data_IF_653187652771
#
_entry.id   IF_653187652771
#
_cell.length_a   1.000
_cell.length_b   1.000
_cell.length_c   1.000
_cell.angle_alpha   90.00
_cell.angle_beta   90.00
_cell.angle_gamma   90.00
#
_symmetry.space_group_name_H-M   'P 1'
#
loop_
_entity.id
_entity.type
_entity.pdbx_description
1 polymer ?
#
# COMPACT_ATOMS: atom_id res chain seq x y z
N UNK A 1 24.37 14.71 -3.27
CA UNK A 1 24.25 16.21 -2.43
C UNK A 1 23.19 16.26 -2.29
N UNK A 2 22.71 16.42 -0.44
CA UNK A 2 20.83 17.20 -0.15
C UNK A 2 21.36 18.40 -0.09
N UNK A 3 20.12 18.85 -1.52
CA UNK A 3 19.67 19.92 -1.03
C UNK A 3 19.62 21.03 -0.40
N UNK A 4 19.74 22.08 0.11
CA UNK A 4 19.74 22.74 1.16
C UNK A 4 18.78 22.57 1.70
N UNK A 5 18.01 22.19 3.15
CA UNK A 5 16.72 21.96 3.33
C UNK A 5 15.76 23.46 3.21
N UNK A 6 14.72 23.70 2.21
CA UNK A 6 14.28 24.15 2.23
C UNK A 6 13.48 24.79 3.61
N UNK A 7 13.73 26.03 3.91
CA UNK A 7 13.77 26.90 5.24
C UNK A 7 11.88 27.26 5.35
N UNK A 8 11.26 26.30 5.32
CA UNK A 8 9.97 26.39 5.76
C UNK A 8 9.39 27.43 7.08
N UNK A 9 8.66 27.79 6.55
CA UNK A 9 7.91 29.03 7.97
C UNK A 9 7.56 27.87 9.29
N UNK A 10 7.56 28.49 9.74
CA UNK A 10 7.24 27.87 11.55
C UNK A 10 6.05 26.60 11.37
N UNK A 11 4.98 27.09 10.67
CA UNK A 11 3.87 26.45 10.45
C UNK A 11 4.02 24.69 9.40
N UNK A 12 4.63 25.25 8.51
CA UNK A 12 4.95 24.18 7.54
C UNK A 12 5.89 23.05 8.20
N UNK A 13 6.49 24.02 9.25
CA UNK A 13 7.91 23.15 9.51
C UNK A 13 7.51 21.92 10.57
N UNK A 14 6.19 22.75 11.17
CA UNK A 14 5.33 21.54 12.20
C UNK A 14 4.45 20.65 11.82
N UNK A 15 3.83 21.00 10.47
CA UNK A 15 3.13 20.29 9.71
C UNK A 15 3.81 18.76 9.34
N UNK A 16 4.95 18.88 8.96
CA UNK A 16 6.06 17.99 8.74
C UNK A 16 5.80 16.68 10.00
N UNK A 17 6.02 17.17 11.42
CA UNK A 17 5.30 16.17 12.37
C UNK A 17 4.16 15.78 12.75
N UNK A 18 3.33 17.19 12.52
CA UNK A 18 1.59 16.32 13.03
C UNK A 18 0.49 15.42 11.88
N UNK A 19 1.13 16.02 10.61
CA UNK A 19 0.54 15.39 9.68
C UNK A 19 0.01 14.11 9.41
N UNK A 20 0.74 12.96 9.62
CA UNK A 20 1.00 11.88 9.19
C UNK A 20 -0.12 11.14 10.81
N UNK A 21 0.90 12.01 12.03
CA UNK A 21 -0.12 11.52 13.13
C UNK A 21 -2.08 11.53 12.83
N UNK A 22 -2.31 12.98 12.28
CA UNK A 22 -3.30 13.33 12.47
C UNK A 22 -4.35 12.39 11.31
N UNK A 23 -3.32 12.22 9.98
CA UNK A 23 -4.26 10.89 9.12
C UNK A 23 -4.56 9.73 10.10
N UNK A 24 -3.90 9.18 11.26
CA UNK A 24 -4.24 8.21 11.96
C UNK A 24 -4.87 8.32 12.82
N UNK A 25 -4.79 9.31 13.47
CA UNK A 25 -6.23 9.87 14.42
C UNK A 25 -7.26 9.73 13.91
N UNK A 26 -7.65 10.64 12.46
CA UNK A 26 -8.79 10.79 11.74
C UNK A 26 -9.51 9.57 11.31
N UNK A 27 -8.16 8.00 11.31
CA UNK A 27 -8.72 6.85 10.73
C UNK A 27 -9.43 6.15 11.92
N UNK A 28 -8.75 6.51 12.97
CA UNK A 28 -9.04 6.00 14.59
C UNK A 28 -10.48 6.52 14.57
N UNK A 29 -10.54 7.88 14.69
CA UNK A 29 -11.82 8.08 15.57
C UNK A 29 -13.01 7.94 14.28
N UNK A 30 -13.02 7.40 12.58
CA UNK A 30 -13.66 7.20 11.53
C UNK A 30 -13.95 6.06 11.82
N UNK A 31 -13.20 5.11 12.55
CA UNK A 31 -13.68 3.64 12.88
C UNK A 31 -14.16 3.58 14.37
N UNK A 32 -14.37 4.41 15.16
CA UNK A 32 -14.67 4.00 16.25
C UNK A 32 -15.89 5.19 16.43
N UNK A 33 -16.36 6.16 15.52
CA UNK A 33 -17.29 6.41 15.41
C UNK A 33 -18.30 5.93 14.72
N UNK A 34 -17.88 5.28 13.57
CA UNK A 34 -18.70 4.35 12.68
C UNK A 34 -19.36 3.57 13.47
N UNK A 35 -18.50 2.49 13.94
CA UNK A 35 -19.19 1.73 14.85
C UNK A 35 -19.84 1.96 15.83
N UNK A 36 -19.81 2.79 16.82
CA UNK A 36 -20.92 3.61 17.71
C UNK A 36 -22.18 4.09 17.19
N UNK A 37 -22.12 4.74 15.88
CA UNK A 37 -23.34 5.14 15.41
C UNK A 37 -24.13 4.25 14.19
N UNK A 38 -23.38 3.10 14.22
CA UNK A 38 -23.86 1.58 13.47
C UNK A 38 -23.74 1.89 12.21
N UNK A 39 -23.11 2.88 11.64
CA UNK A 39 -22.47 3.56 10.39
C UNK A 39 -22.57 2.36 9.34
N UNK A 40 -23.29 2.34 7.50
CA UNK A 40 -22.92 1.39 6.70
C UNK A 40 -21.15 1.91 6.38
N UNK A 41 -20.83 0.95 7.09
CA UNK A 41 -19.53 0.45 7.19
C UNK A 41 -18.39 0.43 5.76
N UNK A 42 -19.52 -0.10 4.78
CA UNK A 42 -18.93 -0.21 3.18
C UNK A 42 -18.54 1.37 2.54
N UNK A 43 -19.64 2.57 3.19
CA UNK A 43 -20.04 3.61 2.17
C UNK A 43 -18.94 4.14 3.13
N UNK A 44 -18.49 4.34 4.16
CA UNK A 44 -17.60 5.17 5.42
C UNK A 44 -15.99 4.65 4.47
N UNK A 45 -15.88 3.28 4.26
CA UNK A 45 -14.33 3.18 3.67
C UNK A 45 -14.83 3.55 2.07
N UNK A 46 -16.13 3.67 1.65
CA UNK A 46 -15.53 4.28 0.25
C UNK A 46 -15.95 5.73 0.14
N UNK A 47 -16.05 6.59 1.25
CA UNK A 47 -16.01 7.87 1.28
C UNK A 47 -14.68 8.04 2.17
N UNK A 48 -14.27 7.40 2.92
CA UNK A 48 -13.05 7.80 3.96
C UNK A 48 -11.45 7.87 2.49
N UNK A 49 -11.29 6.37 1.72
CA UNK A 49 -10.34 6.20 1.32
C UNK A 49 -10.13 7.45 0.63
N UNK A 50 -11.00 8.18 -0.47
CA UNK A 50 -10.75 8.79 -1.45
C UNK A 50 -10.29 10.60 -0.37
N UNK A 51 -11.39 10.73 0.62
CA UNK A 51 -10.99 11.55 1.33
C UNK A 51 -9.33 11.68 1.87
N UNK A 52 -9.13 10.57 2.57
CA UNK A 52 -7.72 10.15 2.79
C UNK A 52 -6.43 10.85 2.08
N UNK A 53 -6.71 10.02 0.64
CA UNK A 53 -6.03 10.49 -0.65
C UNK A 53 -5.88 11.82 -0.85
N UNK A 54 -7.26 12.85 -1.01
CA UNK A 54 -7.75 14.06 -1.42
C UNK A 54 -6.86 14.89 -0.11
N UNK A 55 -6.76 14.36 1.01
CA UNK A 55 -5.59 15.00 2.52
C UNK A 55 -3.99 14.93 1.63
N UNK A 56 -3.89 13.45 1.58
CA UNK A 56 -2.12 13.64 1.27
C UNK A 56 -1.96 14.14 -0.01
N UNK A 57 -2.75 14.13 -1.52
CA UNK A 57 -2.43 15.13 -2.07
C UNK A 57 -2.70 16.65 -2.16
N UNK A 58 -2.93 17.11 -1.03
CA UNK A 58 -2.62 18.25 -0.97
C UNK A 58 -1.52 18.20 0.04
N UNK A 59 -1.09 17.67 1.03
CA UNK A 59 0.01 17.89 2.00
C UNK A 59 1.53 17.36 0.57
N UNK A 60 0.99 16.55 -0.39
CA UNK A 60 2.01 16.48 -1.17
C UNK A 60 2.67 18.12 -2.14
N UNK A 61 1.50 18.79 -2.28
CA UNK A 61 1.96 20.48 -2.78
C UNK A 61 2.13 21.18 -1.58
N UNK A 62 2.16 20.98 -0.31
CA UNK A 62 2.61 21.75 0.98
C UNK A 62 4.16 21.44 1.36
N UNK A 63 4.22 19.90 1.65
CA UNK A 63 5.38 19.42 2.41
C UNK A 63 6.11 18.59 0.90
N UNK A 64 6.06 18.52 -0.30
CA UNK A 64 6.66 17.68 -1.14
C UNK A 64 8.54 16.76 -0.23
N UNK A 65 8.65 15.90 -0.80
CA UNK A 65 9.42 15.03 -0.50
C UNK A 65 10.71 15.28 -1.65
N UNK A 66 9.64 15.33 -3.04
CA UNK A 66 10.41 15.55 -4.06
C UNK A 66 9.44 16.30 -4.96
N UNK A 67 9.61 17.95 -5.47
CA UNK A 67 8.62 18.47 -6.07
C UNK A 67 8.78 17.63 -8.05
N UNK A 68 9.63 17.20 -8.21
CA UNK A 68 10.01 15.86 -9.35
C UNK A 68 8.41 15.41 -9.62
N UNK A 69 8.29 14.69 -8.16
CA UNK A 69 7.46 13.56 -8.38
C UNK A 69 6.02 13.58 -7.84
N UNK A 70 5.82 15.51 -7.86
CA UNK A 70 4.53 15.84 -8.35
C UNK A 70 3.45 14.89 -9.56
N UNK A 71 2.49 14.41 -9.27
CA UNK A 71 1.71 13.88 -10.67
C UNK A 71 1.09 14.78 -11.77
N UNK A 72 1.21 15.01 -12.64
CA UNK A 72 0.54 15.03 -13.82
C UNK A 72 -0.73 15.13 -14.14
N UNK A 73 -1.33 15.87 -14.92
CA UNK A 73 -2.98 15.69 -15.21
C UNK A 73 -2.76 14.64 -15.97
N UNK A 74 -1.86 13.95 -16.42
CA UNK A 74 -2.73 13.19 -17.49
C UNK A 74 -2.27 11.57 -16.40
N UNK A 75 -0.83 11.82 -15.17
CA UNK A 75 -0.87 10.77 -14.40
C UNK A 75 -1.96 10.12 -13.41
N UNK A 76 -2.88 11.55 -12.92
CA UNK A 76 -4.13 11.39 -12.12
C UNK A 76 -4.73 10.58 -12.91
N UNK A 77 -5.36 11.12 -14.42
CA UNK A 77 -6.37 10.60 -15.13
C UNK A 77 -6.50 9.15 -15.30
N UNK A 78 -5.01 8.71 -15.46
CA UNK A 78 -4.28 7.04 -15.36
C UNK A 78 -4.72 6.10 -13.99
N UNK A 79 -3.98 6.85 -12.77
CA UNK A 79 -3.72 6.39 -12.02
C UNK A 79 -5.64 6.21 -11.21
N UNK A 80 -6.29 7.72 -11.71
CA UNK A 80 -7.62 7.07 -11.27
C UNK A 80 -8.34 6.46 -11.82
N UNK A 81 -7.46 5.54 -13.38
CA UNK A 81 -8.77 4.49 -13.66
C UNK A 81 -7.91 3.00 -13.30
N UNK A 82 -6.90 3.56 -12.35
CA UNK A 82 -6.31 2.22 -11.84
C UNK A 82 -7.28 2.37 -10.08
N UNK A 83 -7.29 3.10 -9.73
CA UNK A 83 -7.84 3.26 -8.44
C UNK A 83 -9.48 2.76 -8.67
N UNK A 84 -10.04 2.58 -9.91
CA UNK A 84 -11.37 2.07 -10.43
C UNK A 84 -11.37 0.83 -10.21
N UNK A 85 -9.99 0.28 -10.71
CA UNK A 85 -9.48 -1.25 -11.34
C UNK A 85 -9.36 -2.17 -10.07
N UNK A 86 -8.81 -0.76 -9.03
CA UNK A 86 -8.87 -1.47 -7.60
C UNK A 86 -10.07 -1.75 -6.58
N UNK A 87 -10.88 -0.81 -7.02
CA UNK A 87 -12.30 -0.93 -6.30
C UNK A 87 -12.67 -2.36 -7.09
N UNK A 88 -13.25 -2.62 -7.69
CA UNK A 88 -13.63 -3.84 -8.43
C UNK A 88 -13.02 -5.09 -8.22
N UNK A 89 -11.74 -4.92 -8.49
CA UNK A 89 -10.32 -6.06 -7.71
C UNK A 89 -10.92 -6.36 -6.43
N UNK A 90 -10.91 -5.35 -5.35
CA UNK A 90 -11.34 -5.90 -3.88
C UNK A 90 -12.90 -6.40 -3.40
N UNK A 91 -13.70 -5.65 -4.58
CA UNK A 91 -15.30 -6.24 -4.70
C UNK A 91 -14.89 -7.90 -4.76
N UNK A 92 -14.24 -8.14 -6.16
CA UNK A 92 -13.90 -9.58 -6.59
C UNK A 92 -13.52 -10.74 -4.91
N UNK A 93 -12.02 -10.09 -4.79
CA UNK A 93 -11.48 -10.84 -3.89
C UNK A 93 -12.81 -10.89 -2.56
N UNK A 94 -13.43 -10.00 -1.82
CA UNK A 94 -14.15 -10.07 -0.91
C UNK A 94 -15.26 -11.47 -1.51
N UNK A 95 -15.74 -10.95 -2.60
CA UNK A 95 -16.75 -12.52 -3.20
C UNK A 95 -16.12 -13.64 -3.03
N UNK A 96 -14.65 -13.72 -3.48
CA UNK A 96 -13.63 -15.11 -3.21
C UNK A 96 -13.98 -15.39 -2.04
N UNK A 97 -13.61 -14.77 -0.32
CA UNK A 97 -13.16 -14.70 0.46
C UNK A 97 -15.13 -15.20 1.54
N UNK A 98 -16.08 -14.98 0.63
CA UNK A 98 -17.37 -15.51 0.69
C UNK A 98 -17.60 -16.64 0.28
N UNK A 99 -16.84 -17.26 -0.78
CA UNK A 99 -17.39 -18.16 -1.87
C UNK A 99 -16.50 -19.51 -0.58
N UNK A 100 -14.80 -18.96 -0.09
CA UNK A 100 -14.39 -19.97 0.37
C UNK A 100 -14.67 -20.16 1.70
N UNK A 101 -15.91 -18.89 2.70
CA UNK A 101 -15.90 -19.46 4.11
C UNK A 101 -17.58 -19.86 3.53
N UNK A 102 -17.94 -20.21 2.63
CA UNK A 102 -19.25 -20.87 2.45
C UNK A 102 -18.88 -22.32 2.39
N UNK A 103 -18.14 -22.74 2.47
CA UNK A 103 -17.15 -23.89 2.07
C UNK A 103 -16.20 -24.32 3.73
N UNK A 104 -15.97 -23.32 4.49
CA UNK A 104 -15.22 -23.78 5.86
C UNK A 104 -15.71 -22.70 6.68
N UNK A 105 -16.46 -23.56 7.67
CA UNK A 105 -16.95 -22.69 8.67
C UNK A 105 -15.76 -22.19 9.58
N UNK A 106 -15.94 -20.79 9.76
CA UNK A 106 -15.22 -19.63 10.58
C UNK A 106 -14.76 -19.99 12.42
N UNK A 107 -14.11 -19.85 12.56
CA UNK A 107 -14.11 -20.26 14.03
C UNK A 107 -14.92 -18.87 14.91
N UNK A 108 -15.25 -19.03 16.07
CA UNK A 108 -16.08 -18.14 17.08
C UNK A 108 -15.15 -17.79 18.15
N UNK A 109 -14.17 -16.39 18.15
CA UNK A 109 -13.34 -16.20 18.82
C UNK A 109 -13.74 -15.97 20.50
N UNK A 110 -15.20 -15.14 20.11
CA UNK A 110 -16.05 -14.68 21.28
C UNK A 110 -15.25 -13.99 22.30
N UNK A 111 -14.46 -12.80 21.20
CA UNK A 111 -13.18 -11.58 21.63
C UNK A 111 -14.21 -10.55 21.82
N UNK A 112 -14.03 -9.73 22.94
CA UNK A 112 -14.71 -8.17 23.52
C UNK A 112 -13.93 -7.18 21.74
N UNK A 113 -14.26 -6.62 21.65
CA UNK A 113 -13.87 -5.83 20.19
C UNK A 113 -13.14 -4.74 20.49
N UNK A 114 -12.72 -4.62 21.96
CA UNK A 114 -11.12 -3.91 21.93
C UNK A 114 -9.98 -4.96 22.08
N UNK A 115 -10.45 -6.24 21.97
CA UNK A 115 -8.69 -7.05 21.56
C UNK A 115 -9.38 -7.54 20.63
N UNK A 116 -10.29 -7.89 19.64
CA UNK A 116 -10.62 -8.15 18.60
C UNK A 116 -9.92 -7.06 17.47
N UNK A 117 -10.20 -6.09 17.30
CA UNK A 117 -9.69 -4.75 16.64
C UNK A 117 -8.10 -4.69 16.36
N UNK A 118 -7.27 -4.97 17.55
CA UNK A 118 -5.89 -4.94 17.52
C UNK A 118 -5.59 -6.39 16.98
N UNK A 119 -6.41 -7.48 16.95
CA UNK A 119 -6.08 -9.46 16.54
C UNK A 119 -6.50 -8.86 14.93
N UNK A 120 -7.65 -8.19 14.60
CA UNK A 120 -7.46 -7.94 13.41
C UNK A 120 -6.36 -7.41 12.53
N UNK A 121 -6.27 -6.22 13.12
CA UNK A 121 -5.00 -5.17 12.60
C UNK A 121 -3.58 -6.23 12.31
N UNK A 122 -3.36 -7.01 13.39
CA UNK A 122 -2.14 -8.26 13.41
C UNK A 122 -1.66 -8.88 12.09
N UNK A 123 -3.12 -9.77 12.71
CA UNK A 123 -3.55 -11.05 11.32
C UNK A 123 -3.12 -9.90 9.59
N UNK A 124 -4.00 -9.21 9.85
CA UNK A 124 -4.25 -8.79 8.50
C UNK A 124 -2.95 -7.96 7.98
N UNK A 125 -2.02 -7.58 8.46
CA UNK A 125 -0.55 -6.97 8.45
C UNK A 125 0.28 -8.11 8.45
N UNK A 126 0.29 -9.51 9.19
CA UNK A 126 1.36 -9.96 9.08
C UNK A 126 0.95 -10.83 7.55
N UNK A 127 -0.34 -11.36 7.14
CA UNK A 127 -0.98 -11.80 5.40
C UNK A 127 -0.84 -11.03 4.60
N UNK A 128 -0.68 -9.28 4.77
CA UNK A 128 -0.50 -8.56 3.55
C UNK A 128 1.10 -8.72 3.64
N UNK A 129 2.09 -8.41 4.25
CA UNK A 129 3.14 -8.82 4.80
C UNK A 129 3.51 -10.27 4.16
N UNK A 130 3.34 -11.30 4.12
CA UNK A 130 3.60 -12.26 3.67
C UNK A 130 3.31 -12.30 2.07
N UNK A 131 2.28 -12.08 1.68
CA UNK A 131 1.92 -12.48 0.00
C UNK A 131 2.71 -10.80 -0.31
N UNK A 132 2.82 -9.75 -0.05
CA UNK A 132 3.69 -8.96 -0.51
C UNK A 132 5.08 -9.16 -0.70
N UNK A 133 5.78 -9.52 0.39
CA UNK A 133 7.24 -10.44 0.35
C UNK A 133 7.19 -11.26 -0.63
N UNK A 134 6.11 -12.47 -0.49
CA UNK A 134 6.21 -13.49 -1.55
C UNK A 134 6.23 -12.97 -3.16
N UNK A 135 5.26 -12.05 -3.40
CA UNK A 135 5.54 -11.39 -4.66
C UNK A 135 6.44 -10.73 -5.00
N UNK A 136 7.78 -10.73 -4.55
CA UNK A 136 8.88 -9.77 -4.80
C UNK A 136 9.79 -11.36 -5.11
N UNK A 137 9.52 -12.45 -4.33
CA UNK A 137 10.21 -13.18 -4.35
C UNK A 137 10.03 -14.26 -5.64
N UNK A 138 8.77 -14.40 -6.05
CA UNK A 138 8.15 -15.22 -7.10
C UNK A 138 8.08 -14.78 -8.81
N UNK A 139 8.69 -15.43 -9.45
CA UNK A 139 8.54 -14.72 -10.59
C UNK A 139 7.25 -14.59 -11.25
N UNK A 140 6.13 -15.28 -11.28
CA UNK A 140 5.00 -15.56 -11.76
C UNK A 140 3.76 -14.57 -10.87
N UNK A 141 4.03 -14.69 -9.70
CA UNK A 141 3.38 -13.21 -9.00
C UNK A 141 4.46 -11.86 -8.96
N UNK A 142 5.86 -11.30 -9.23
CA UNK A 142 6.57 -10.31 -9.58
C UNK A 142 6.05 -10.18 -11.32
N UNK A 143 5.37 -10.79 -12.18
CA UNK A 143 4.59 -10.22 -13.29
C UNK A 143 3.84 -9.64 -12.62
N UNK A 144 2.53 -9.92 -12.27
CA UNK A 144 1.59 -8.77 -10.92
C UNK A 144 1.96 -8.03 -10.22
N UNK A 145 2.74 -8.16 -9.68
CA UNK A 145 3.28 -7.08 -8.67
C UNK A 145 4.17 -5.71 -8.91
N UNK A 146 4.55 -6.69 -9.95
CA UNK A 146 5.98 -5.52 -10.60
C UNK A 146 5.46 -4.28 -11.61
N UNK A 147 4.02 -4.37 -11.89
CA UNK A 147 3.40 -3.44 -12.57
C UNK A 147 3.34 -2.21 -11.19
N UNK A 148 2.70 -2.41 -10.42
CA UNK A 148 3.27 -1.61 -8.94
C UNK A 148 4.73 -0.61 -9.67
N UNK A 149 5.61 -1.19 -9.19
CA UNK A 149 6.90 -0.84 -9.32
C UNK A 149 7.15 -0.33 -10.78
N UNK A 150 6.52 -0.52 -11.64
CA UNK A 150 6.93 0.33 -13.13
C UNK A 150 6.76 1.99 -12.99
N UNK A 151 6.23 2.53 -11.96
CA UNK A 151 6.42 4.00 -12.23
C UNK A 151 8.00 4.48 -11.52
N UNK A 152 8.68 5.55 -11.86
CA UNK A 152 9.58 6.53 -11.71
C UNK A 152 9.05 7.55 -10.62
N UNK A 153 7.81 7.01 -10.16
CA UNK A 153 7.63 8.21 -8.98
C UNK A 153 7.02 7.47 -8.00
N UNK A 154 7.12 8.13 -6.72
CA UNK A 154 6.50 7.73 -5.58
C UNK A 154 5.51 8.32 -5.33
N UNK A 155 4.05 8.85 -4.94
CA UNK A 155 3.39 9.73 -4.82
C UNK A 155 1.44 8.91 -4.43
N UNK A 156 0.99 9.71 -4.10
CA UNK A 156 -0.22 9.07 -3.49
C UNK A 156 -1.55 8.70 -4.77
N UNK A 157 -1.19 9.20 -5.99
CA UNK A 157 -1.97 9.31 -6.90
C UNK A 157 -1.50 7.51 -7.10
N UNK A 158 -0.05 7.25 -7.61
CA UNK A 158 -0.07 5.97 -8.09
C UNK A 158 0.05 4.68 -7.40
N UNK A 159 0.00 4.97 -6.33
CA UNK A 159 -0.36 3.84 -5.12
C UNK A 159 -1.79 2.81 -5.54
N UNK A 160 -2.26 3.11 -6.39
CA UNK A 160 -3.49 2.71 -6.87
C UNK A 160 -2.62 1.36 -8.11
N UNK A 161 -1.65 2.07 -8.76
CA UNK A 161 -1.29 1.54 -10.05
C UNK A 161 -0.53 0.09 -9.89
N UNK A 162 -1.85 -0.97 -10.40
CA UNK A 162 -1.56 -1.86 -9.88
C UNK A 162 -2.27 -3.30 -10.93
N UNK A 163 -1.81 -4.50 -10.76
CA UNK A 163 -2.55 -5.14 -12.24
C UNK A 163 -3.54 -6.12 -10.94
N UNK A 164 -4.43 -5.79 -11.95
CA UNK A 164 -6.08 -6.33 -11.46
C UNK A 164 -5.85 -8.19 -10.56
N UNK A 165 -5.61 -8.69 -10.94
CA UNK A 165 -5.06 -10.08 -10.38
C UNK A 165 -4.11 -9.58 -9.10
N UNK A 166 -3.28 -9.03 -9.37
CA UNK A 166 -2.42 -8.70 -7.93
C UNK A 166 -3.21 -8.13 -6.92
N UNK A 167 -4.23 -6.94 -7.02
CA UNK A 167 -4.98 -7.27 -5.89
C UNK A 167 -6.11 -7.45 -5.47
N UNK A 168 -6.53 -8.79 -6.41
CA UNK A 168 -7.54 -9.69 -6.14
C UNK A 168 -6.91 -11.15 -5.20
N UNK A 169 -5.69 -11.06 -5.23
CA UNK A 169 -4.55 -12.33 -4.46
C UNK A 169 -4.11 -11.62 -3.66
N UNK A 170 -3.90 -10.55 -3.06
CA UNK A 170 -3.52 -9.76 -1.92
C UNK A 170 -4.83 -9.45 -1.22
N UNK A 171 -5.88 -9.19 -1.88
CA UNK A 171 -7.18 -8.97 -1.15
C UNK A 171 -7.52 -10.58 -0.40
N UNK A 172 -7.43 -11.21 -1.02
CA UNK A 172 -8.27 -12.86 -0.98
C UNK A 172 -6.38 -13.12 0.23
N UNK A 173 -5.73 -12.87 -0.23
CA UNK A 173 -4.15 -13.50 0.90
C UNK A 173 -4.41 -12.82 2.35
N UNK A 174 -5.30 -11.42 2.66
CA UNK A 174 -5.59 -10.77 3.26
C UNK A 174 -6.30 -10.99 4.34
N UNK A 175 -7.65 -11.12 3.58
CA UNK A 175 -8.73 -10.61 4.37
C UNK A 175 -9.47 -12.23 5.02
N UNK A 176 -8.95 -13.56 3.79
CA UNK A 176 -9.33 -14.68 4.42
C UNK A 176 -9.09 -15.06 5.46
N UNK A 177 -7.49 -15.28 6.48
CA UNK A 177 -7.56 -15.30 7.44
C UNK A 177 -8.31 -14.31 8.46
N UNK A 178 -8.46 -13.43 8.36
CA UNK A 178 -9.74 -12.58 9.43
C UNK A 178 -11.14 -13.35 9.66
N UNK A 179 -11.37 -13.55 7.93
CA UNK A 179 -12.82 -14.43 7.93
C UNK A 179 -12.47 -16.10 8.61
N UNK A 180 -11.38 -16.77 8.54
CA UNK A 180 -11.30 -17.85 9.14
C UNK A 180 -11.05 -17.46 11.00
N UNK A 181 -10.68 -16.48 11.00
CA UNK A 181 -10.71 -16.84 12.37
C UNK A 181 -12.12 -16.42 12.84
N UNK A 182 -12.76 -15.77 12.11
CA UNK A 182 -14.35 -15.42 12.98
C UNK A 182 -14.47 -13.92 13.04
N UNK A 183 -13.69 -13.54 12.49
CA UNK A 183 -12.99 -11.79 13.22
C UNK A 183 -14.70 -11.12 12.79
N UNK A 184 -14.92 -10.42 13.93
CA UNK A 184 -16.42 -9.74 13.61
C UNK A 184 -16.28 -8.28 12.46
N UNK A 185 -17.21 -8.80 11.45
CA UNK A 185 -17.35 -6.85 10.33
C UNK A 185 -16.40 -5.90 11.38
N UNK A 186 -16.74 -5.49 12.14
CA UNK A 186 -16.33 -4.32 12.79
C UNK A 186 -15.11 -4.15 13.21
N UNK A 187 -14.00 -5.75 13.43
CA UNK A 187 -12.87 -5.45 13.23
C UNK A 187 -12.23 -5.62 12.26
N UNK A 188 -12.90 -6.71 10.95
CA UNK A 188 -12.21 -6.00 9.86
C UNK A 188 -12.37 -5.32 9.05
N UNK A 189 -13.10 -4.14 9.17
CA UNK A 189 -13.67 -3.02 8.91
C UNK A 189 -12.08 -1.98 9.72
N UNK A 190 -12.19 -1.79 10.61
CA UNK A 190 -11.17 -1.17 11.38
C UNK A 190 -10.43 -1.63 11.04
N UNK A 191 -9.16 -2.51 10.91
CA UNK A 191 -8.27 -3.18 10.12
C UNK A 191 -7.79 -2.98 8.85
N UNK A 192 -9.31 -2.89 8.16
CA UNK A 192 -9.09 -2.75 6.47
C UNK A 192 -8.96 -1.29 5.96
N UNK A 193 -9.61 0.06 6.84
CA UNK A 193 -9.31 1.27 7.02
C UNK A 193 -8.10 1.75 7.66
N UNK A 194 -7.61 0.77 8.89
CA UNK A 194 -6.16 1.37 8.91
C UNK A 194 -5.19 1.18 7.71
N UNK A 195 -5.12 -0.57 7.31
CA UNK A 195 -4.25 -0.71 6.13
C UNK A 195 -4.32 0.36 5.03
N UNK A 196 -5.74 0.78 4.51
CA UNK A 196 -6.15 1.72 3.37
C UNK A 196 -5.03 2.92 3.54
N UNK A 197 -5.48 3.73 5.43
CA UNK A 197 -4.66 4.75 5.35
C UNK A 197 -3.15 4.34 4.97
N UNK A 198 -2.81 3.54 5.66
CA UNK A 198 -1.18 3.38 5.76
C UNK A 198 -1.44 3.44 4.31
N UNK A 199 -0.81 2.59 3.40
CA UNK A 199 -0.49 2.13 2.48
C UNK A 199 -0.67 3.36 1.38
N UNK A 200 -2.01 4.34 1.30
CA UNK A 200 -1.76 5.57 0.51
C UNK A 200 -0.82 6.41 1.37
N UNK A 201 -0.94 6.59 3.03
CA UNK A 201 -0.01 6.94 3.13
C UNK A 201 1.97 7.10 3.33
N UNK A 202 2.38 6.00 3.15
CA UNK A 202 3.38 5.40 2.67
C UNK A 202 4.09 5.86 1.36
N UNK A 203 3.20 5.75 0.61
CA UNK A 203 3.46 6.21 -1.05
C UNK A 203 3.20 7.43 -1.08
N UNK A 204 2.98 8.57 0.06
CA UNK A 204 2.67 9.74 -0.57
C UNK A 204 4.05 10.76 -0.57
N UNK A 205 3.69 11.51 -1.59
CA UNK A 205 5.32 12.11 -1.96
C UNK A 205 5.50 13.13 -0.53
N UNK A 206 5.22 13.04 0.69
CA UNK A 206 5.54 13.89 1.79
C UNK A 206 6.53 13.93 2.39
N UNK A 207 6.98 15.03 3.06
CA UNK A 207 8.51 15.22 3.69
C UNK A 207 7.87 15.17 4.97
N UNK A 208 7.70 14.01 5.39
CA UNK A 208 7.11 14.05 7.35
C UNK A 208 8.53 13.10 8.20
N UNK A 209 8.42 13.48 9.26
CA UNK A 209 9.25 13.27 10.23
C UNK A 209 8.68 12.64 11.28
N UNK A 210 8.63 11.17 11.44
CA UNK A 210 8.00 10.45 12.04
C UNK A 210 9.15 9.74 13.35
N UNK A 211 10.32 10.36 13.25
CA UNK A 211 11.85 9.08 14.02
C UNK A 211 11.47 8.43 14.54
N UNK A 212 11.35 7.47 15.66
CA UNK A 212 11.08 6.47 16.18
C UNK A 212 9.97 5.34 16.18
N UNK A 213 9.03 6.20 15.94
CA UNK A 213 7.53 5.66 15.07
C UNK A 213 7.83 5.17 14.47
N UNK A 214 8.81 5.37 13.33
CA UNK A 214 8.95 4.24 12.17
C UNK A 214 9.37 3.51 12.60
N UNK A 215 9.60 2.52 13.67
CA UNK A 215 9.89 1.11 14.06
C UNK A 215 8.34 0.55 14.69
N UNK A 216 7.76 1.20 14.34
CA UNK A 216 6.23 0.67 14.95
C UNK A 216 5.45 0.65 13.70
N UNK A 217 5.17 1.83 12.80
CA UNK A 217 4.43 2.19 11.93
C UNK A 217 5.09 2.13 10.93
N UNK A 218 4.54 1.40 9.30
CA UNK A 218 5.53 1.86 8.21
C UNK A 218 5.02 3.33 7.88
N UNK A 219 6.60 4.05 7.52
CA UNK A 219 6.77 5.02 7.02
C UNK A 219 7.13 5.58 5.28
N UNK A 220 7.12 6.20 4.59
CA UNK A 220 7.14 7.14 3.54
C UNK A 220 8.64 7.05 3.68
N UNK A 221 9.39 7.39 4.50
CA UNK A 221 10.81 6.93 3.73
C UNK A 221 11.02 5.13 3.97
N UNK A 222 11.09 4.44 4.42
CA UNK A 222 10.93 3.00 4.11
C UNK A 222 10.57 2.68 2.94
N UNK A 223 9.07 3.10 2.46
CA UNK A 223 8.21 3.01 1.06
C UNK A 223 9.13 3.66 -0.19
N UNK A 224 9.59 4.52 -0.10
CA UNK A 224 10.51 5.04 -1.40
C UNK A 224 11.81 3.76 -1.22
N UNK A 225 11.97 3.95 -0.23
CA UNK A 225 13.38 2.57 -0.42
C UNK A 225 12.67 1.35 -1.00
N UNK A 226 12.11 0.92 -0.63
CA UNK A 226 11.46 -0.42 -0.93
C UNK A 226 10.87 -0.07 -2.37
N UNK A 227 10.57 1.30 -3.28
CA UNK A 227 10.70 1.53 -4.59
C UNK A 227 11.63 1.40 -5.29
N UNK A 228 13.30 1.59 -4.28
CA UNK A 228 14.72 1.62 -5.07
C UNK A 228 14.73 0.71 -5.87
N UNK A 229 14.95 1.02 -7.52
CA UNK A 229 15.91 0.07 -8.29
C UNK A 229 16.91 -0.58 -7.98
N UNK A 230 17.09 -0.39 -6.82
CA UNK A 230 18.51 -1.06 -5.81
C UNK A 230 17.96 -2.72 -5.01
N UNK A 231 18.53 -3.32 -5.43
CA UNK A 231 17.76 -4.82 -4.55
C UNK A 231 18.26 -4.65 -3.58
N UNK A 232 19.24 -3.82 -2.72
CA UNK A 232 20.10 -4.23 -1.52
C UNK A 232 19.16 -2.97 -0.83
N UNK A 233 18.09 -2.36 -0.79
CA UNK A 233 17.36 -1.47 -0.67
C UNK A 233 15.82 -1.81 -0.48
N UNK A 234 15.61 -2.16 -1.52
CA UNK A 234 14.02 -2.62 -1.30
C UNK A 234 13.28 -3.65 -0.86
N UNK A 235 14.55 -3.95 0.48
CA UNK A 235 13.31 -4.64 1.30
C UNK A 235 12.03 -3.73 2.57
N UNK A 236 11.48 -4.27 3.28
CA UNK A 236 10.29 -2.87 3.67
C UNK A 236 9.22 -3.72 3.04
N UNK A 237 8.87 -4.49 3.36
CA UNK A 237 7.49 -5.15 2.53
C UNK A 237 6.21 -5.34 3.26
N UNK A 238 6.43 -4.62 4.33
CA UNK A 238 5.35 -4.20 5.46
C UNK A 238 5.42 -2.49 5.22
N UNK A 239 3.90 -2.50 4.76
CA UNK A 239 3.31 -1.38 4.05
C UNK A 239 2.15 -0.93 5.59
N UNK A 240 2.26 -1.28 6.46
CA UNK A 240 1.39 -0.90 7.81
C UNK A 240 2.34 -1.12 8.39
N UNK A 241 3.00 -2.17 8.99
CA UNK A 241 3.42 -2.41 10.40
C UNK A 241 4.84 -3.10 9.98
N UNK A 242 5.76 -2.49 9.83
CA UNK A 242 7.20 -3.00 10.00
C UNK A 242 8.12 -3.90 10.95
N UNK A 243 7.59 -4.51 11.74
CA UNK A 243 7.25 -5.22 12.74
C UNK A 243 7.82 -6.72 12.36
N UNK A 244 6.97 -7.14 11.15
CA UNK A 244 7.08 -8.50 9.80
C UNK A 244 8.51 -8.20 9.41
N UNK A 245 8.92 -6.80 8.84
CA UNK A 245 10.10 -6.73 8.32
C UNK A 245 11.18 -7.09 9.20
N UNK A 246 11.19 -6.67 10.63
CA UNK A 246 12.15 -6.70 11.50
C UNK A 246 12.48 -8.26 12.26
N UNK A 247 11.22 -8.87 12.30
CA UNK A 247 11.39 -10.06 12.23
C UNK A 247 11.67 -11.33 11.33
N UNK A 248 11.79 -11.06 10.47
CA UNK A 248 11.86 -11.73 8.87
C UNK A 248 13.20 -11.23 8.44
N UNK A 249 13.87 -10.19 8.81
CA UNK A 249 14.70 -9.59 8.61
C UNK A 249 14.99 -9.18 6.92
N UNK A 250 14.13 -8.42 6.60
CA UNK A 250 13.50 -7.72 5.59
C UNK A 250 13.82 -6.23 5.80
N UNK A 251 14.19 -5.54 7.26
CA UNK A 251 14.04 -4.05 7.87
C UNK A 251 15.64 -3.93 7.27
N UNK A 252 15.50 -2.81 6.19
CA UNK A 252 16.99 -2.12 6.07
C UNK A 252 16.77 -0.54 5.96
N UNK A 253 15.66 -0.19 6.87
CA UNK A 253 15.48 1.71 6.80
C UNK A 253 17.06 2.22 7.53
N UNK A 254 17.23 3.11 7.20
CA UNK A 254 18.29 4.35 7.77
C UNK A 254 17.69 5.55 7.58
N UNK A 255 17.26 6.38 8.68
CA UNK A 255 16.65 7.53 8.66
C UNK A 255 17.68 8.61 7.88
N UNK A 256 16.47 9.47 7.30
CA UNK A 256 16.82 10.34 5.95
C UNK A 256 18.01 10.25 4.70
N UNK A 257 18.11 8.60 4.30
CA UNK A 257 18.26 7.98 3.25
C UNK A 257 16.92 7.83 2.20
N UNK A 258 17.83 8.39 1.09
CA UNK A 258 16.98 8.34 0.09
C UNK A 258 17.34 7.61 -0.93
N UNK A 259 16.67 6.55 -1.97
CA UNK A 259 17.01 5.95 -3.04
C UNK A 259 17.01 6.61 -3.93
N UNK A 260 18.34 6.67 -4.37
CA UNK A 260 19.11 7.15 -5.73
C UNK A 260 18.17 7.23 -7.25
N UNK A 261 17.02 6.30 -7.54
CA UNK A 261 15.99 6.28 -8.09
C UNK A 261 14.96 5.07 -7.29
N UNK A 262 13.72 5.36 -8.46
CA UNK A 262 12.57 4.69 -8.15
C UNK A 262 12.33 4.12 -9.19
N UNK A 263 11.65 2.74 -9.00
CA UNK A 263 11.11 1.93 -10.05
C UNK A 263 12.03 0.71 -10.38
N UNK A 264 11.75 0.13 -11.96
CA UNK A 264 12.41 -1.00 -12.09
C UNK A 264 13.46 -1.09 -12.62
N UNK A 265 14.48 -2.14 -11.98
CA UNK A 265 15.91 -2.24 -11.90
C UNK A 265 16.20 -2.57 -13.59
N UNK A 266 15.51 -3.09 -14.52
CA UNK A 266 15.40 -2.93 -15.53
C UNK A 266 13.96 -2.61 -16.00
N UNK A 267 14.10 -1.21 -16.62
CA UNK A 267 12.49 -0.62 -17.14
C UNK A 267 11.66 -1.07 -18.41
N UNK A 268 12.41 -1.72 -18.98
CA UNK A 268 12.61 -2.70 -20.59
C UNK A 268 11.73 -4.01 -20.20
N UNK A 269 11.51 -4.70 -18.55
CA UNK A 269 11.14 -6.07 -18.04
C UNK A 269 9.48 -5.37 -18.44
N UNK A 270 8.69 -4.29 -18.12
CA UNK A 270 7.21 -3.93 -18.10
C UNK A 270 7.15 -3.55 -19.16
N UNK A 271 5.73 -2.97 -19.85
CA UNK A 271 4.91 -2.15 -20.69
C UNK A 271 5.11 -0.99 -19.91
N UNK A 272 5.20 0.16 -20.43
CA UNK A 272 5.13 1.66 -20.01
C UNK A 272 4.18 2.16 -19.02
N UNK A 273 4.21 2.43 -18.18
CA UNK A 273 3.67 3.16 -17.02
C UNK A 273 1.92 3.40 -17.33
N UNK A 274 2.32 4.29 -18.75
CA UNK A 274 1.33 4.84 -19.21
C UNK A 274 0.31 3.97 -20.41
N UNK A 275 0.50 2.79 -20.24
CA UNK A 275 -0.52 1.55 -20.79
C UNK A 275 -1.27 0.86 -19.97
N UNK A 276 -2.85 1.15 -19.43
CA UNK A 276 -3.02 0.36 -18.32
C UNK A 276 -3.13 -1.38 -19.47
N UNK A 277 -4.01 -0.94 -20.40
CA UNK A 277 -4.56 -2.39 -20.96
C UNK A 277 -2.97 -2.96 -21.06
N UNK A 278 -1.44 -2.53 -21.55
CA UNK A 278 -0.52 -3.76 -21.56
C UNK A 278 -0.24 -4.15 -20.49
N UNK A 279 -0.49 -3.16 -19.22
CA UNK A 279 0.06 -3.52 -17.97
C UNK A 279 -0.90 -4.43 -17.38
N UNK A 280 -1.99 -4.63 -17.36
CA UNK A 280 -3.16 -5.58 -17.31
C UNK A 280 -3.11 -6.85 -17.97
N UNK A 281 -2.49 -7.00 -19.24
CA UNK A 281 -2.35 -8.18 -19.86
C UNK A 281 -0.70 -8.82 -19.96
N UNK A 282 0.34 -8.02 -19.04
CA UNK A 282 1.79 -8.09 -19.61
C UNK A 282 1.51 -9.74 -18.84
N UNK A 283 1.00 -9.94 -17.71
CA UNK A 283 1.27 -11.50 -17.00
C UNK A 283 1.00 -12.87 -17.97
N UNK A 284 0.35 -12.36 -18.70
CA UNK A 284 -0.03 -12.92 -19.82
C UNK A 284 0.41 -13.40 -21.04
N UNK A 285 1.50 -12.37 -21.30
CA UNK A 285 2.38 -12.58 -22.78
C UNK A 285 3.32 -13.49 -22.13
N UNK A 286 4.09 -14.17 -23.16
CA UNK A 286 5.26 -15.14 -23.23
C UNK A 286 6.45 -14.23 -23.19
N UNK A 287 7.60 -14.83 -22.02
CA UNK A 287 8.84 -13.76 -21.79
C UNK A 287 9.46 -13.38 -23.36
N UNK A 288 9.76 -12.53 -23.69
CA UNK A 288 10.81 -12.49 -24.81
C UNK A 288 12.20 -13.12 -24.87
N UNK A 289 12.81 -13.13 -23.27
CA UNK A 289 13.74 -13.69 -23.08
C UNK A 289 14.16 -15.25 -23.50
N UNK A 290 13.11 -15.77 -23.27
CA UNK A 290 13.37 -17.39 -24.17
C UNK A 290 13.56 -17.95 -25.61
N UNK A 291 13.12 -16.60 -26.26
CA UNK A 291 13.24 -16.61 -27.62
C UNK A 291 14.83 -16.50 -28.03
N UNK A 292 15.83 -16.16 -27.06
CA UNK A 292 17.20 -15.95 -27.83
C UNK A 292 18.29 -17.11 -27.65
N UNK A 293 17.62 -17.96 -26.82
CA UNK A 293 18.11 -19.35 -26.44
C UNK A 293 18.00 -20.42 -27.49
N UNK A 294 17.17 -20.08 -28.30
CA UNK A 294 17.14 -21.64 -29.16
C UNK A 294 17.55 -21.47 -30.43
N UNK A 295 18.21 -20.04 -30.67
CA UNK A 295 18.79 -19.75 -32.17
C UNK A 295 20.37 -19.02 -31.93
N UNK A 296 21.09 -20.32 -31.12
CA UNK A 296 22.63 -20.76 -31.24
C UNK A 296 22.54 -21.70 -31.12
#
# INVERSE_FOLDING_TARGET
MLEPALRFGPGIATLRYVAYPLLLLATAATVMTSIWLEAPLALVSLCFVPCAIGYLALLEQIIPYDKTWLPEAWEWRRDGLYYCLTIVSGALARVGVVVVGAIVAPLDPSLPLWAEIPAAVVVLSLASFAYHRWSHHQAWLWKLHGVHHATQKVNVANNSVNQFLDVAFHGIASQLPLFLLGLSQPAVFAAGLFKAAQGYGVHANIDVRLGWLGYILAVPEQHRLHHSVNPRESGHYGADLPIWDLLFGSFSWAPHRAPERVGLQDPGSFPSARSIVANQIHPFRRSRSLQRSDRR
#
